data_IF_030319380175
#
_entry.id   IF_030319380175
#
_cell.length_a   1.000
_cell.length_b   1.000
_cell.length_c   1.000
_cell.angle_alpha   90.00
_cell.angle_beta   90.00
_cell.angle_gamma   90.00
#
_symmetry.space_group_name_H-M   'P 1'
#
loop_
_entity.id
_entity.type
_entity.pdbx_description
1 polymer ?
#
# COMPACT_ATOMS: atom_id res chain seq x y z
N UNK A 1 15.88 -2.38 -45.42
CA UNK A 1 15.76 -2.43 -44.38
C UNK A 1 16.05 -0.73 -43.83
N UNK A 2 14.95 -0.38 -43.94
CA UNK A 2 14.55 1.26 -43.23
C UNK A 2 14.89 0.97 -41.74
N UNK A 3 15.88 2.21 -41.34
CA UNK A 3 15.71 2.16 -40.01
C UNK A 3 14.05 2.92 -39.49
N UNK A 4 13.51 2.07 -38.64
CA UNK A 4 12.29 2.46 -37.64
C UNK A 4 12.56 3.54 -37.24
N UNK A 5 12.03 4.67 -37.37
CA UNK A 5 12.34 5.75 -36.09
C UNK A 5 11.99 5.08 -35.38
N UNK A 6 13.08 5.73 -34.39
CA UNK A 6 13.09 5.33 -32.61
C UNK A 6 11.79 6.24 -31.77
N UNK A 7 12.04 7.34 -32.37
CA UNK A 7 10.97 8.42 -31.66
C UNK A 7 9.61 8.41 -31.79
N UNK A 8 8.78 7.50 -31.61
CA UNK A 8 7.11 7.03 -31.88
C UNK A 8 6.49 8.06 -30.78
N UNK A 9 5.70 8.67 -30.94
CA UNK A 9 4.81 10.19 -30.00
C UNK A 9 4.28 9.09 -29.29
N UNK A 10 3.75 8.11 -29.47
CA UNK A 10 3.30 7.05 -28.56
C UNK A 10 4.31 7.06 -27.11
N UNK A 11 5.70 6.74 -27.10
CA UNK A 11 6.34 6.55 -25.79
C UNK A 11 6.15 7.91 -24.85
N UNK A 12 6.00 8.70 -24.83
CA UNK A 12 6.01 10.26 -24.68
C UNK A 12 4.61 9.82 -23.66
N UNK A 13 3.22 9.75 -24.23
CA UNK A 13 2.61 9.63 -23.66
C UNK A 13 1.89 8.82 -22.78
N UNK A 14 2.65 7.53 -22.81
CA UNK A 14 2.58 6.24 -21.89
C UNK A 14 3.39 6.55 -20.61
N UNK A 15 4.67 7.13 -20.30
CA UNK A 15 5.77 7.68 -19.81
C UNK A 15 4.55 8.73 -19.21
N UNK A 16 4.25 10.05 -19.80
CA UNK A 16 3.49 10.67 -19.36
C UNK A 16 2.30 10.22 -18.03
N UNK A 17 1.55 9.15 -18.36
CA UNK A 17 0.38 8.63 -17.76
C UNK A 17 0.96 7.78 -16.53
N UNK A 18 1.91 7.04 -16.53
CA UNK A 18 2.62 6.53 -15.23
C UNK A 18 2.91 7.77 -14.31
N UNK A 19 3.95 8.62 -14.81
CA UNK A 19 4.39 9.87 -14.00
C UNK A 19 3.08 10.57 -13.12
N UNK A 20 1.78 10.38 -13.90
CA UNK A 20 0.60 11.28 -13.28
C UNK A 20 0.35 10.07 -12.40
N UNK A 21 0.31 9.30 -12.70
CA UNK A 21 -0.96 7.86 -11.21
C UNK A 21 0.06 8.23 -10.15
N UNK A 22 1.36 7.53 -10.26
CA UNK A 22 2.50 7.77 -9.07
C UNK A 22 2.13 9.32 -8.52
N UNK A 23 1.87 10.41 -8.66
CA UNK A 23 2.08 12.09 -7.99
C UNK A 23 0.37 11.65 -7.77
N UNK A 24 -0.64 10.75 -8.06
CA UNK A 24 -2.07 11.14 -7.35
C UNK A 24 -1.40 10.34 -6.22
N UNK A 25 -0.73 9.12 -6.58
CA UNK A 25 -1.17 8.19 -5.36
C UNK A 25 -0.55 8.65 -3.97
N UNK A 26 0.96 8.94 -4.21
CA UNK A 26 1.77 9.69 -3.87
C UNK A 26 1.06 11.04 -2.73
N UNK A 27 0.66 11.95 -3.34
CA UNK A 27 -1.08 12.64 -2.96
C UNK A 27 -1.99 11.89 -1.57
N UNK A 28 -2.34 11.49 -2.75
CA UNK A 28 -3.36 10.68 -1.74
C UNK A 28 -3.22 9.57 -0.68
N UNK A 29 -1.59 9.32 -0.68
CA UNK A 29 -0.66 9.25 0.57
C UNK A 29 -0.52 10.04 1.50
N UNK A 30 -0.16 10.74 1.26
CA UNK A 30 -0.19 12.35 2.19
C UNK A 30 -1.64 12.13 3.04
N UNK A 31 -2.86 12.61 2.12
CA UNK A 31 -3.96 12.82 2.76
C UNK A 31 -4.58 11.95 3.73
N UNK A 32 -4.30 10.55 3.47
CA UNK A 32 -4.14 9.44 4.41
C UNK A 32 -3.94 9.18 5.85
N UNK A 33 -2.22 9.68 5.70
CA UNK A 33 -1.49 9.79 6.54
C UNK A 33 -1.81 10.93 7.60
N UNK A 34 -2.43 12.17 7.08
CA UNK A 34 -3.24 13.38 8.01
C UNK A 34 -4.02 12.80 8.79
N UNK A 35 -4.70 12.36 7.87
CA UNK A 35 -6.28 11.65 8.55
C UNK A 35 -6.24 11.03 9.16
N UNK A 36 -4.66 9.75 9.51
CA UNK A 36 -4.74 8.82 10.89
C UNK A 36 -4.24 9.73 11.71
N UNK A 37 -2.40 10.72 11.83
CA UNK A 37 -2.55 11.91 12.89
C UNK A 37 -3.44 11.96 13.17
N UNK A 38 -4.32 12.93 12.47
CA UNK A 38 -5.56 13.54 13.05
C UNK A 38 -6.69 12.79 14.01
N UNK A 39 -6.54 11.98 13.65
CA UNK A 39 -7.54 10.88 14.23
C UNK A 39 -6.73 10.15 15.79
N UNK A 40 -5.67 10.23 15.97
CA UNK A 40 -5.03 10.29 16.67
C UNK A 40 -5.18 11.51 17.58
N UNK A 41 -4.83 12.54 17.64
CA UNK A 41 -4.99 13.59 18.17
C UNK A 41 -6.23 14.02 18.76
N UNK A 42 -7.29 13.58 17.62
CA UNK A 42 -8.48 13.67 18.32
C UNK A 42 -9.07 12.75 19.79
N UNK A 43 -8.12 11.52 19.56
CA UNK A 43 -8.55 10.83 20.43
C UNK A 43 -8.16 11.08 21.94
N UNK A 44 -6.61 11.32 21.46
CA UNK A 44 -5.93 12.18 22.68
C UNK A 44 -6.63 13.27 23.65
N UNK A 45 -6.67 13.81 22.89
CA UNK A 45 -8.47 15.50 23.55
C UNK A 45 -9.57 14.70 24.13
N UNK A 46 -9.86 13.20 24.25
CA UNK A 46 -10.98 12.79 24.50
C UNK A 46 -12.05 12.65 23.79
N UNK A 47 -12.05 13.21 22.48
CA UNK A 47 -13.09 13.42 21.45
C UNK A 47 -13.33 11.54 21.16
N UNK A 48 -12.79 10.71 21.36
CA UNK A 48 -12.89 9.25 20.61
C UNK A 48 -12.46 8.33 21.50
N UNK A 49 -13.38 7.24 21.63
CA UNK A 49 -13.12 5.50 21.87
C UNK A 49 -11.41 5.21 21.36
N UNK A 50 -10.66 4.87 22.45
CA UNK A 50 -9.56 3.96 22.10
C UNK A 50 -10.45 2.69 20.69
N UNK A 51 -11.40 1.88 21.04
CA UNK A 51 -11.76 1.08 19.78
C UNK A 51 -11.39 1.55 18.95
N UNK A 52 -12.47 2.73 18.75
CA UNK A 52 -12.84 3.17 17.43
C UNK A 52 -11.13 3.92 16.74
N UNK A 53 -10.36 4.26 17.09
CA UNK A 53 -9.83 5.19 16.83
C UNK A 53 -8.81 3.86 16.39
N UNK A 54 -8.82 2.94 16.75
CA UNK A 54 -7.69 1.24 16.14
C UNK A 54 -8.26 1.18 15.20
N UNK A 55 -9.61 0.73 15.01
CA UNK A 55 -10.42 0.40 13.78
C UNK A 55 -10.31 1.12 12.91
N UNK A 56 -10.32 2.31 13.01
CA UNK A 56 -9.90 3.70 11.90
C UNK A 56 -8.79 3.28 11.63
N UNK A 57 -7.64 3.47 12.37
CA UNK A 57 -6.70 3.24 11.48
C UNK A 57 -6.34 2.02 11.14
N UNK A 58 -6.77 0.74 11.52
CA UNK A 58 -6.37 -0.42 10.70
C UNK A 58 -6.89 -0.55 9.56
N UNK A 59 -8.34 0.13 9.37
CA UNK A 59 -9.02 0.33 8.11
C UNK A 59 -7.94 1.54 7.17
N UNK A 60 -7.86 2.33 7.56
CA UNK A 60 -6.81 3.43 6.73
C UNK A 60 -5.44 2.70 6.71
N UNK A 61 -4.64 1.99 7.13
CA UNK A 61 -3.24 1.30 7.08
C UNK A 61 -3.47 0.08 5.77
N UNK A 62 -5.02 -0.33 5.96
CA UNK A 62 -5.32 -1.28 4.89
C UNK A 62 -5.30 -0.80 3.44
N UNK A 63 -5.99 0.26 3.50
CA UNK A 63 -6.07 0.84 2.03
C UNK A 63 -5.10 1.27 1.45
N UNK A 64 -3.88 1.89 2.91
CA UNK A 64 -2.65 2.70 2.51
C UNK A 64 -1.95 1.25 1.63
N UNK A 65 -1.83 0.26 2.72
CA UNK A 65 -1.10 -1.31 2.03
C UNK A 65 -1.29 -1.37 0.45
N UNK A 66 -2.90 -1.42 0.28
CA UNK A 66 -3.20 -1.90 -1.09
C UNK A 66 -3.12 -0.56 -1.90
N UNK A 67 -2.90 0.65 -1.74
CA UNK A 67 -2.47 1.69 -2.88
C UNK A 67 -1.12 1.53 -3.22
N UNK A 68 -0.82 1.38 -1.83
CA UNK A 68 1.01 1.10 -2.23
C UNK A 68 1.48 0.24 -3.01
N UNK A 69 0.92 -1.38 -3.04
CA UNK A 69 1.09 -2.21 -3.63
C UNK A 69 0.26 -1.89 -5.20
N UNK A 70 -0.81 -1.48 -5.20
CA UNK A 70 -1.08 -1.24 -6.86
C UNK A 70 -0.32 -0.47 -7.82
N UNK A 71 -0.11 0.44 -7.33
CA UNK A 71 0.60 1.95 -7.65
C UNK A 71 1.84 1.91 -7.35
N UNK A 72 2.36 1.30 -7.03
CA UNK A 72 4.04 1.23 -6.88
C UNK A 72 5.01 0.47 -7.50
N UNK A 73 4.29 -0.95 -6.94
CA UNK A 73 4.89 -2.26 -7.59
C UNK A 73 4.29 -2.50 -8.83
N UNK A 74 3.61 -1.80 -9.57
CA UNK A 74 3.08 -2.01 -11.09
C UNK A 74 2.11 -3.34 -10.75
N UNK A 75 1.34 -3.64 -10.05
CA UNK A 75 0.93 -5.47 -9.56
C UNK A 75 -0.27 -5.37 -10.50
N UNK A 76 -0.89 -4.57 -11.50
CA UNK A 76 -1.67 -4.42 -12.85
C UNK A 76 -0.80 -4.57 -14.08
N UNK A 77 0.46 -4.70 -14.18
CA UNK A 77 1.28 -4.87 -15.57
C UNK A 77 1.41 -6.26 -16.01
N UNK A 78 1.16 -6.65 -16.98
CA UNK A 78 1.23 -8.00 -17.32
C UNK A 78 2.44 -7.90 -17.54
N UNK A 79 3.23 -9.54 -17.46
CA UNK A 79 4.64 -9.67 -17.78
C UNK A 79 5.34 -9.51 -16.42
N UNK A 80 5.24 -9.42 -15.26
CA UNK A 80 5.49 -9.39 -14.06
C UNK A 80 4.86 -10.60 -12.89
N UNK A 81 4.89 -11.73 -13.62
CA UNK A 81 4.28 -12.75 -13.09
C UNK A 81 5.56 -13.34 -11.37
N UNK A 82 6.81 -13.22 -11.69
CA UNK A 82 7.60 -13.52 -11.12
C UNK A 82 7.65 -12.53 -9.62
N UNK A 83 7.77 -11.25 -9.66
CA UNK A 83 7.37 -10.29 -9.00
C UNK A 83 6.34 -10.48 -7.89
N UNK A 84 5.02 -10.61 -8.68
CA UNK A 84 3.72 -10.49 -8.16
C UNK A 84 3.77 -11.68 -7.08
N UNK A 85 4.36 -13.32 -7.73
CA UNK A 85 4.69 -14.52 -7.22
C UNK A 85 5.31 -14.06 -5.21
N UNK A 86 6.58 -13.26 -5.36
CA UNK A 86 7.25 -12.99 -4.38
C UNK A 86 6.10 -12.34 -3.48
N UNK A 87 5.45 -11.27 -3.83
CA UNK A 87 4.67 -10.44 -3.00
C UNK A 87 3.68 -10.96 -2.23
N UNK A 88 3.12 -11.97 -2.90
CA UNK A 88 2.07 -12.78 -2.69
C UNK A 88 2.69 -13.69 -1.28
N UNK A 89 3.47 -14.56 -1.90
CA UNK A 89 4.01 -15.48 -0.88
C UNK A 89 4.59 -14.70 0.52
N UNK A 90 5.10 -13.19 0.09
CA UNK A 90 6.04 -12.29 1.02
C UNK A 90 4.35 -11.73 2.25
N UNK A 91 3.43 -11.88 1.88
CA UNK A 91 2.35 -11.38 2.74
C UNK A 91 1.85 -12.73 3.40
N UNK A 92 1.89 -13.36 2.77
CA UNK A 92 1.79 -15.09 3.39
C UNK A 92 2.40 -15.36 4.46
N UNK A 93 3.76 -15.27 4.25
CA UNK A 93 4.62 -15.80 5.46
C UNK A 93 4.13 -14.62 6.65
N UNK A 94 4.38 -13.38 5.97
CA UNK A 94 4.42 -12.17 7.20
C UNK A 94 3.30 -12.62 8.06
N UNK A 95 1.50 -13.06 7.18
CA UNK A 95 0.70 -13.42 7.90
C UNK A 95 1.16 -14.42 8.92
N UNK A 96 1.14 -15.32 8.34
CA UNK A 96 1.77 -16.69 9.16
C UNK A 96 2.34 -16.57 10.38
N UNK A 97 3.86 -16.00 10.69
CA UNK A 97 4.77 -15.47 11.18
C UNK A 97 3.97 -14.61 12.36
N UNK A 98 2.97 -13.90 11.83
CA UNK A 98 2.36 -12.84 12.85
C UNK A 98 1.40 -13.56 13.78
N UNK A 99 0.75 -14.36 12.91
CA UNK A 99 -0.47 -15.25 14.20
C UNK A 99 0.34 -16.00 15.05
N UNK A 100 1.30 -16.93 14.15
CA UNK A 100 2.27 -17.79 15.23
C UNK A 100 2.40 -17.33 16.17
N UNK A 101 2.99 -15.91 16.35
CA UNK A 101 3.80 -15.40 17.47
C UNK A 101 2.95 -14.82 18.35
N UNK A 102 1.59 -14.29 17.96
CA UNK A 102 0.38 -14.18 18.75
C UNK A 102 -0.18 -15.39 19.18
N UNK A 103 -0.06 -16.42 18.76
CA UNK A 103 -0.67 -17.51 19.11
C UNK A 103 0.60 -18.71 20.48
N UNK A 104 1.60 -18.10 20.09
CA UNK A 104 3.09 -18.56 21.09
C UNK A 104 2.93 -17.74 22.23
N UNK A 105 2.94 -16.51 21.74
CA UNK A 105 2.61 -15.49 23.07
C UNK A 105 1.50 -15.41 24.50
N UNK A 106 0.17 -15.95 23.93
CA UNK A 106 -0.69 -16.33 24.60
C UNK A 106 -0.27 -17.47 25.63
N UNK A 107 0.30 -18.48 25.12
CA UNK A 107 0.69 -19.74 25.97
C UNK A 107 1.46 -19.12 26.79
N UNK A 108 2.34 -18.22 26.43
CA UNK A 108 3.55 -17.74 28.05
C UNK A 108 3.47 -16.66 28.52
N UNK A 109 2.35 -15.59 28.44
CA UNK A 109 1.95 -14.52 28.78
C UNK A 109 0.76 -14.99 29.94
N UNK A 110 0.35 -16.60 29.61
CA UNK A 110 -0.62 -16.77 30.42
C UNK A 110 -0.61 -17.51 31.48
#
# INVERSE_FOLDING_TARGET
>A
MAAEPMFSPSGERETKKERSLHTVAFLASIVLTILAFGAVVYAIEGGASAGFVVAFLVGLAVVQAAFQAYIWMHLKDEGHAVPQLFFYVGVYVTVVIVIGILLMSWWTVA
#
